data_IF_144610919317
#
_entry.id   IF_144610919317
#
_cell.length_a   1.000
_cell.length_b   1.000
_cell.length_c   1.000
_cell.angle_alpha   90.00
_cell.angle_beta   90.00
_cell.angle_gamma   90.00
#
_symmetry.space_group_name_H-M   'P 1'
#
loop_
_entity.id
_entity.type
_entity.pdbx_description
1 polymer ?
#
# COMPACT_ATOMS: atom_id res chain seq x y z
N UNK A 1 29.72 -3.64 18.12
CA UNK A 1 30.74 -4.95 17.71
C UNK A 1 32.61 -4.25 17.41
N UNK A 2 33.38 -4.75 18.20
CA UNK A 2 34.79 -4.53 17.50
C UNK A 2 35.16 -5.17 16.81
N UNK A 3 35.20 -5.04 15.67
CA UNK A 3 35.70 -6.35 14.52
C UNK A 3 37.14 -6.04 14.57
N UNK A 4 37.52 -7.55 14.86
CA UNK A 4 38.53 -7.86 15.39
C UNK A 4 39.50 -8.69 14.28
N UNK A 5 41.29 -8.40 14.18
CA UNK A 5 42.02 -9.40 13.68
C UNK A 5 41.49 -10.50 14.25
N UNK A 6 42.31 -11.85 13.51
CA UNK A 6 42.38 -13.00 14.02
C UNK A 6 43.64 -13.21 14.88
N UNK A 7 44.92 -12.47 15.19
CA UNK A 7 45.47 -12.08 16.35
C UNK A 7 44.39 -11.93 17.59
N UNK A 8 43.66 -10.74 17.42
CA UNK A 8 42.91 -9.94 18.31
C UNK A 8 41.44 -11.38 18.85
N UNK A 9 41.16 -11.51 17.37
CA UNK A 9 40.24 -12.81 18.30
C UNK A 9 40.85 -13.52 19.20
N UNK A 10 41.89 -14.92 18.73
CA UNK A 10 42.77 -15.34 19.71
C UNK A 10 42.87 -14.83 20.73
N UNK A 11 43.56 -13.70 20.92
CA UNK A 11 43.81 -13.34 22.29
C UNK A 11 42.31 -13.12 22.99
N UNK A 12 41.34 -12.59 22.61
CA UNK A 12 40.09 -12.42 23.30
C UNK A 12 39.59 -13.77 23.64
N UNK A 13 39.90 -14.94 23.05
CA UNK A 13 39.15 -16.36 22.81
C UNK A 13 40.06 -16.83 24.04
N UNK A 14 41.40 -16.53 24.07
CA UNK A 14 41.81 -17.23 25.29
C UNK A 14 41.95 -16.32 26.84
N UNK A 15 41.35 -15.75 26.73
CA UNK A 15 41.64 -14.02 27.84
C UNK A 15 39.91 -14.71 28.38
N UNK A 16 38.29 -14.87 27.45
CA UNK A 16 37.68 -15.28 27.89
C UNK A 16 37.21 -16.87 28.44
N UNK A 17 38.57 -18.04 27.97
CA UNK A 17 38.50 -18.91 28.45
C UNK A 17 39.49 -19.37 29.46
N UNK A 18 39.94 -18.17 29.96
CA UNK A 18 41.17 -18.13 31.04
C UNK A 18 42.55 -19.44 30.84
N UNK A 19 42.74 -18.93 29.26
CA UNK A 19 44.06 -19.94 28.95
C UNK A 19 45.21 -19.26 28.85
N UNK A 20 46.15 -20.26 29.32
CA UNK A 20 47.39 -19.52 28.50
C UNK A 20 48.22 -19.89 27.08
N UNK A 21 49.13 -18.93 26.40
CA UNK A 21 49.60 -19.73 25.64
C UNK A 21 49.55 -21.35 25.45
N UNK A 22 50.42 -21.33 26.45
CA UNK A 22 50.58 -23.01 26.35
C UNK A 22 49.66 -23.69 26.13
N UNK A 23 48.34 -23.85 27.04
CA UNK A 23 47.05 -24.31 26.86
C UNK A 23 46.25 -24.17 25.36
N UNK A 24 47.13 -24.05 24.79
CA UNK A 24 46.62 -23.51 23.07
C UNK A 24 47.41 -24.52 22.15
N UNK A 25 48.81 -24.75 22.90
CA UNK A 25 49.53 -26.00 21.73
C UNK A 25 48.71 -27.03 21.78
N UNK A 26 48.54 -27.64 20.19
CA UNK A 26 48.32 -28.88 19.52
C UNK A 26 48.90 -29.40 18.48
N UNK A 27 49.27 -30.31 17.70
CA UNK A 27 49.78 -30.74 16.55
C UNK A 27 50.23 -29.77 16.20
N UNK A 28 51.03 -29.64 15.24
CA UNK A 28 51.55 -28.57 14.25
C UNK A 28 51.53 -27.35 14.28
N UNK A 29 51.34 -26.54 15.78
CA UNK A 29 50.61 -25.36 16.16
C UNK A 29 51.87 -25.16 17.38
N UNK A 30 52.91 -24.13 17.57
CA UNK A 30 53.53 -24.32 18.43
C UNK A 30 52.82 -22.98 19.41
N UNK A 31 53.93 -22.97 20.41
CA UNK A 31 53.71 -21.63 21.43
C UNK A 31 54.19 -20.48 20.41
N UNK A 32 55.49 -20.37 20.11
CA UNK A 32 55.85 -19.46 19.04
C UNK A 32 54.84 -19.05 18.12
N UNK A 33 54.49 -20.07 17.33
CA UNK A 33 53.29 -19.42 16.16
C UNK A 33 52.03 -18.90 16.40
N UNK A 34 51.84 -19.08 17.83
CA UNK A 34 50.81 -18.63 18.96
C UNK A 34 50.94 -17.19 19.01
N UNK A 35 51.89 -17.41 19.80
CA UNK A 35 52.41 -15.72 20.01
C UNK A 35 52.63 -14.65 19.21
N UNK A 36 53.39 -15.05 17.46
CA UNK A 36 53.32 -14.26 16.39
C UNK A 36 51.72 -14.01 16.09
N UNK A 37 50.93 -15.14 16.09
CA UNK A 37 49.32 -14.58 15.51
C UNK A 37 48.92 -13.18 16.58
N UNK A 38 48.86 -13.63 17.75
CA UNK A 38 48.47 -12.63 18.17
C UNK A 38 48.97 -11.37 17.72
N UNK A 39 50.58 -11.23 18.31
CA UNK A 39 51.19 -10.18 17.36
C UNK A 39 50.02 -9.78 16.27
N UNK A 40 50.12 -10.59 15.01
CA UNK A 40 49.83 -9.95 14.16
C UNK A 40 50.89 -10.24 12.63
N UNK A 41 51.85 -11.04 13.31
CA UNK A 41 53.63 -11.26 12.75
C UNK A 41 52.92 -12.23 11.86
N UNK A 42 51.79 -13.51 11.97
CA UNK A 42 51.68 -14.30 11.11
C UNK A 42 50.10 -14.45 11.49
N UNK A 43 49.76 -15.70 10.53
CA UNK A 43 48.69 -15.70 10.32
C UNK A 43 48.14 -17.21 9.98
N UNK A 44 46.83 -18.00 10.64
CA UNK A 44 46.28 -19.19 10.72
C UNK A 44 46.13 -19.68 9.27
N UNK A 45 46.43 -20.57 8.25
CA UNK A 45 45.83 -21.07 7.55
C UNK A 45 44.34 -21.44 7.48
N UNK A 46 43.11 -20.98 6.47
CA UNK A 46 41.83 -21.42 7.01
C UNK A 46 41.59 -22.89 7.55
N UNK A 47 42.32 -24.19 6.96
CA UNK A 47 42.20 -25.34 7.54
C UNK A 47 42.61 -25.24 8.94
N UNK A 48 44.03 -24.83 9.02
CA UNK A 48 44.48 -24.48 10.30
C UNK A 48 43.58 -24.08 11.54
N UNK A 49 42.67 -22.86 11.65
CA UNK A 49 42.31 -21.73 12.26
C UNK A 49 40.93 -22.94 12.68
N UNK A 50 40.18 -23.75 11.21
CA UNK A 50 38.97 -24.20 11.68
C UNK A 50 39.09 -25.53 12.35
N UNK A 51 40.61 -26.58 12.70
CA UNK A 51 41.19 -27.39 13.18
C UNK A 51 41.45 -27.07 14.39
N UNK A 52 42.00 -25.71 14.89
CA UNK A 52 42.45 -25.03 16.15
C UNK A 52 41.05 -24.45 16.44
N UNK A 53 40.40 -24.10 16.20
CA UNK A 53 38.49 -23.85 16.73
C UNK A 53 38.02 -24.72 17.62
N UNK A 54 38.17 -26.59 16.17
CA UNK A 54 37.61 -27.92 16.93
C UNK A 54 38.23 -27.98 18.39
N UNK A 55 39.38 -28.58 17.98
CA UNK A 55 40.26 -28.41 19.47
C UNK A 55 39.88 -28.02 20.47
N UNK A 56 39.35 -26.35 20.66
CA UNK A 56 39.36 -25.34 21.81
C UNK A 56 37.77 -25.81 22.19
N UNK A 57 36.63 -25.64 21.12
CA UNK A 57 35.35 -26.26 21.64
C UNK A 57 35.30 -27.55 21.83
N UNK A 58 36.03 -28.83 21.69
CA UNK A 58 36.23 -29.88 21.97
C UNK A 58 36.59 -30.08 23.78
N UNK A 59 37.69 -28.89 23.82
CA UNK A 59 38.29 -28.67 25.17
C UNK A 59 37.32 -28.11 26.29
N UNK A 60 36.93 -27.25 25.82
CA UNK A 60 35.76 -26.32 26.52
C UNK A 60 34.63 -27.34 27.32
N UNK A 61 34.13 -28.09 26.10
CA UNK A 61 33.47 -29.12 26.45
C UNK A 61 33.27 -29.92 27.37
N UNK A 62 34.97 -30.90 27.33
CA UNK A 62 35.43 -31.39 28.29
C UNK A 62 36.01 -30.63 30.08
N UNK A 63 35.87 -29.83 29.83
CA UNK A 63 35.78 -28.53 30.99
C UNK A 63 34.52 -28.55 31.67
N UNK A 64 33.81 -28.29 30.79
CA UNK A 64 32.16 -27.93 31.17
C UNK A 64 32.52 -26.13 31.13
N UNK A 65 33.33 -25.41 29.90
CA UNK A 65 33.11 -24.38 30.26
C UNK A 65 32.26 -23.76 29.24
N UNK A 66 31.51 -22.75 29.82
CA UNK A 66 30.04 -22.72 28.96
C UNK A 66 30.81 -21.39 27.65
N UNK A 67 30.93 -21.77 26.39
CA UNK A 67 31.16 -20.76 25.51
C UNK A 67 30.20 -20.11 24.90
N UNK A 68 30.93 -18.84 24.59
CA UNK A 68 29.43 -17.93 23.54
C UNK A 68 29.10 -18.71 22.38
N UNK A 69 28.10 -18.69 21.88
CA UNK A 69 27.34 -19.31 20.77
C UNK A 69 28.74 -18.01 19.43
N UNK A 70 29.33 -17.17 19.35
CA UNK A 70 29.42 -16.56 18.35
C UNK A 70 30.66 -17.19 18.25
N UNK A 71 31.38 -18.23 19.05
CA UNK A 71 32.69 -18.63 19.14
C UNK A 71 32.58 -20.16 18.34
N UNK A 72 32.09 -19.95 17.07
CA UNK A 72 32.12 -21.28 16.06
C UNK A 72 32.93 -22.01 15.76
N UNK A 73 33.39 -22.59 14.91
CA UNK A 73 34.35 -24.06 14.34
C UNK A 73 35.19 -22.69 13.52
N UNK A 74 34.54 -21.76 12.43
CA UNK A 74 35.05 -20.68 11.72
C UNK A 74 35.11 -19.45 12.37
N UNK A 75 35.55 -19.25 13.63
CA UNK A 75 35.50 -18.14 14.39
C UNK A 75 37.02 -17.32 14.21
N UNK A 76 37.99 -18.07 14.40
CA UNK A 76 39.32 -17.75 13.55
C UNK A 76 40.01 -17.30 12.19
N UNK A 77 38.93 -18.45 11.71
CA UNK A 77 39.33 -18.40 10.06
C UNK A 77 38.82 -17.31 8.96
N UNK A 78 37.43 -16.76 9.68
CA UNK A 78 36.93 -15.52 9.02
C UNK A 78 37.99 -14.05 9.15
N UNK A 79 37.62 -13.62 7.83
CA UNK A 79 38.70 -12.27 7.82
C UNK A 79 37.40 -11.11 8.09
N UNK A 80 37.84 -9.86 8.71
CA UNK A 80 36.76 -8.52 9.15
C UNK A 80 35.72 -8.25 8.62
N UNK A 81 36.04 -8.83 6.72
CA UNK A 81 34.91 -8.39 5.38
C UNK A 81 33.75 -9.21 6.79
N UNK A 82 34.18 -10.94 6.31
CA UNK A 82 33.23 -11.99 6.79
C UNK A 82 32.49 -11.37 8.40
N UNK A 83 33.42 -11.33 9.11
CA UNK A 83 33.01 -10.77 10.59
C UNK A 83 31.83 -9.60 10.34
N UNK A 84 31.78 -8.62 9.72
CA UNK A 84 31.12 -7.57 9.48
C UNK A 84 30.21 -8.25 9.15
N UNK A 85 29.76 -9.20 7.46
CA UNK A 85 28.52 -9.50 7.15
C UNK A 85 27.58 -10.08 8.09
N UNK A 86 28.61 -11.47 8.99
CA UNK A 86 27.56 -11.88 9.77
C UNK A 86 27.04 -11.13 10.73
N UNK A 87 27.22 -9.77 11.54
CA UNK A 87 27.27 -8.92 12.36
C UNK A 87 26.02 -8.39 12.05
N UNK A 88 26.04 -7.56 10.50
CA UNK A 88 25.09 -6.75 9.90
C UNK A 88 24.02 -8.01 9.38
N UNK A 89 23.92 -8.67 9.22
CA UNK A 89 22.77 -9.57 8.41
C UNK A 89 22.10 -10.22 9.87
N UNK A 90 22.76 -10.62 10.69
CA UNK A 90 21.72 -11.21 11.97
C UNK A 90 21.36 -9.71 12.72
N UNK A 91 22.04 -8.90 12.79
CA UNK A 91 21.12 -7.64 13.23
C UNK A 91 20.28 -6.82 12.50
N UNK A 92 20.81 -6.73 11.27
CA UNK A 92 19.51 -6.28 10.49
C UNK A 92 18.42 -7.01 10.00
N UNK A 93 18.48 -8.32 10.58
CA UNK A 93 17.21 -9.19 10.36
C UNK A 93 16.43 -9.17 12.07
N UNK A 94 16.90 -8.77 12.77
CA UNK A 94 16.53 -7.98 14.14
C UNK A 94 15.64 -7.33 14.39
N UNK A 95 16.39 -5.82 13.59
CA UNK A 95 16.43 -4.33 13.97
C UNK A 95 15.22 -3.36 13.05
N UNK A 96 14.53 -2.99 13.57
CA UNK A 96 13.27 -2.34 12.84
C UNK A 96 13.65 -0.93 13.13
N UNK A 97 14.88 -0.57 13.86
CA UNK A 97 15.00 1.07 14.26
C UNK A 97 15.93 1.45 13.09
N UNK A 98 15.40 3.00 12.28
CA UNK A 98 15.83 3.32 11.34
C UNK A 98 17.66 3.70 11.78
N UNK A 99 17.91 4.40 12.40
CA UNK A 99 19.17 4.74 13.14
C UNK A 99 20.14 3.22 12.90
N UNK A 100 19.73 1.71 13.97
CA UNK A 100 20.70 1.27 13.72
C UNK A 100 20.75 0.73 12.53
N UNK A 101 19.71 0.65 11.31
CA UNK A 101 19.95 0.17 9.70
C UNK A 101 20.71 1.14 9.05
N UNK A 102 21.22 2.54 9.84
CA UNK A 102 21.96 3.34 8.83
C UNK A 102 23.46 3.40 9.38
N UNK A 103 23.29 2.77 10.80
CA UNK A 103 24.73 2.06 10.99
C UNK A 103 25.38 1.50 10.28
N UNK A 104 24.52 0.35 10.43
CA UNK A 104 24.81 -1.00 9.75
C UNK A 104 24.79 -0.78 8.38
N UNK A 105 24.32 -0.25 7.62
CA UNK A 105 24.46 0.62 6.30
C UNK A 105 26.14 1.11 5.93
N UNK A 106 26.61 1.74 6.92
CA UNK A 106 27.86 2.44 7.02
C UNK A 106 29.42 1.45 7.18
N UNK A 107 28.67 0.34 8.34
CA UNK A 107 29.66 -0.70 8.09
C UNK A 107 29.65 -1.36 6.72
N UNK A 108 28.58 -1.71 6.21
CA UNK A 108 28.14 -2.40 5.23
C UNK A 108 29.17 -1.76 3.62
N UNK A 109 29.17 -0.36 3.86
CA UNK A 109 30.01 0.43 2.69
C UNK A 109 31.03 0.66 2.91
N UNK A 110 31.38 0.78 4.04
CA UNK A 110 33.31 0.56 4.49
C UNK A 110 33.68 -0.79 4.51
N UNK A 111 32.95 -2.15 4.56
CA UNK A 111 33.33 -3.45 4.03
C UNK A 111 32.66 -3.81 2.61
N UNK A 112 32.56 -3.28 1.62
CA UNK A 112 31.93 -3.62 0.40
C UNK A 112 30.68 -4.64 0.60
N UNK A 113 29.88 -4.68 1.20
CA UNK A 113 28.97 -6.14 1.93
C UNK A 113 27.94 -5.35 1.18
N UNK A 114 27.81 -5.68 -0.40
CA UNK A 114 26.31 -5.49 -1.15
C UNK A 114 25.34 -6.48 -0.74
N UNK A 115 25.89 -7.15 -0.59
CA UNK A 115 24.13 -8.30 -0.21
C UNK A 115 23.45 -7.87 0.98
N UNK A 116 23.95 -7.10 1.82
CA UNK A 116 23.34 -6.76 3.01
C UNK A 116 22.86 -5.50 2.72
N UNK A 117 23.90 -4.67 1.89
CA UNK A 117 22.93 -3.04 1.68
C UNK A 117 22.00 -3.29 1.29
N UNK A 118 21.97 -4.27 0.30
CA UNK A 118 20.28 -4.47 -0.78
C UNK A 118 19.29 -4.56 0.53
N UNK A 119 19.39 -5.39 1.48
CA UNK A 119 18.41 -5.95 2.24
C UNK A 119 18.05 -4.74 2.96
N UNK A 120 19.35 -3.83 3.97
CA UNK A 120 18.92 -2.53 4.50
C UNK A 120 17.86 -1.69 3.85
N UNK A 121 18.72 -1.38 2.81
CA UNK A 121 18.29 -0.55 1.65
C UNK A 121 16.91 -0.86 1.02
N UNK A 122 15.95 -1.98 1.10
CA UNK A 122 15.02 -2.33 0.88
C UNK A 122 14.21 -2.44 2.11
N UNK A 123 14.60 -2.56 3.66
CA UNK A 123 14.06 -2.27 4.85
C UNK A 123 13.50 -1.06 4.69
N UNK A 124 14.39 -0.49 4.61
CA UNK A 124 13.99 0.96 4.93
C UNK A 124 13.48 1.69 3.89
N UNK A 125 13.44 1.16 2.68
CA UNK A 125 12.24 1.60 1.78
C UNK A 125 10.79 0.77 2.07
N UNK A 126 10.67 -0.48 2.46
CA UNK A 126 9.61 -0.83 2.77
C UNK A 126 9.03 -0.20 4.41
N UNK A 127 9.91 0.54 5.40
CA UNK A 127 9.25 1.40 6.27
C UNK A 127 8.56 2.42 6.13
N UNK A 128 9.47 2.87 4.97
CA UNK A 128 8.63 4.40 4.59
C UNK A 128 7.55 4.28 3.45
N UNK A 129 7.59 3.24 2.66
CA UNK A 129 6.24 3.20 1.92
C UNK A 129 4.78 2.50 2.98
N UNK A 130 5.02 2.10 4.39
CA UNK A 130 4.44 1.73 5.33
C UNK A 130 3.67 3.14 5.57
N UNK A 131 4.89 4.23 6.11
CA UNK A 131 4.91 5.52 6.58
C UNK A 131 3.76 6.20 5.89
N UNK A 132 3.71 5.86 4.55
CA UNK A 132 3.32 6.52 3.63
C UNK A 132 3.99 7.82 2.91
N UNK A 133 5.22 7.30 3.20
CA UNK A 133 6.22 8.09 2.32
C UNK A 133 7.04 7.37 1.09
N UNK A 134 6.35 7.85 -0.05
CA UNK A 134 6.47 6.62 -0.69
C UNK A 134 7.77 7.41 -2.17
N UNK A 135 7.91 8.19 -1.95
CA UNK A 135 9.24 9.24 -2.69
C UNK A 135 10.29 8.78 -2.16
N UNK A 136 10.66 8.75 -0.93
CA UNK A 136 11.55 8.28 0.50
C UNK A 136 12.14 7.23 -0.56
N UNK A 137 10.80 6.02 -0.17
CA UNK A 137 10.81 4.81 0.46
C UNK A 137 11.16 4.51 -1.61
N UNK A 138 11.14 5.16 -2.58
CA UNK A 138 11.13 4.87 -3.67
C UNK A 138 12.66 5.01 -3.92
N UNK A 139 13.00 6.16 -3.42
CA UNK A 139 15.25 6.29 -3.33
C UNK A 139 15.65 5.32 -2.66
N UNK A 140 15.00 4.76 -2.22
CA UNK A 140 15.95 3.82 -1.40
C UNK A 140 16.00 2.31 -2.55
N UNK A 141 14.59 2.00 -2.34
CA UNK A 141 14.29 0.93 -3.20
C UNK A 141 15.70 1.17 -4.86
N UNK A 142 15.74 2.31 -5.52
CA UNK A 142 16.18 2.91 -6.32
C UNK A 142 18.44 2.34 -6.30
N UNK A 143 18.42 2.76 -5.13
CA UNK A 143 19.89 2.78 -4.45
C UNK A 143 20.34 1.23 -4.33
N UNK A 144 19.42 0.52 -4.19
CA UNK A 144 19.53 -0.90 -4.27
C UNK A 144 19.31 -1.80 -5.52
N UNK A 145 18.66 -1.21 -6.38
CA UNK A 145 18.46 -1.38 -7.42
C UNK A 145 20.06 -1.18 -8.40
N UNK A 146 20.61 0.31 -8.48
CA UNK A 146 21.27 0.19 -8.50
C UNK A 146 23.10 -0.81 -7.92
N UNK A 147 22.60 -1.05 -6.87
CA UNK A 147 23.91 -1.72 -6.25
C UNK A 147 23.50 -3.37 -6.70
N UNK A 148 22.31 -4.04 -7.06
CA UNK A 148 22.05 -5.33 -7.56
C UNK A 148 22.51 -5.35 -8.79
N UNK A 149 22.21 -3.85 -10.12
CA UNK A 149 22.84 -3.75 -11.14
C UNK A 149 24.01 -4.04 -11.73
N UNK A 150 24.95 -3.30 -11.17
CA UNK A 150 26.27 -3.19 -10.57
C UNK A 150 27.10 -4.56 -10.51
N UNK A 151 26.70 -5.46 -9.62
CA UNK A 151 27.26 -6.42 -8.77
C UNK A 151 26.57 -7.98 -9.60
N UNK A 152 25.92 -7.74 -10.70
CA UNK A 152 25.23 -8.56 -11.23
C UNK A 152 24.62 -9.61 -10.29
N UNK A 153 24.24 -9.20 -9.01
CA UNK A 153 22.91 -9.70 -7.57
C UNK A 153 21.66 -10.11 -8.18
N UNK A 154 21.29 -11.27 -8.13
CA UNK A 154 19.34 -11.25 -8.65
C UNK A 154 18.70 -11.44 -7.44
N UNK A 155 19.31 -11.73 -6.35
CA UNK A 155 18.53 -12.15 -5.40
C UNK A 155 17.53 -10.74 -4.84
N UNK A 156 16.21 -10.20 -4.01
CA UNK A 156 15.66 -9.52 -3.82
C UNK A 156 14.97 -8.70 -4.92
N UNK A 157 15.78 -8.59 -6.06
CA UNK A 157 15.15 -7.69 -7.40
C UNK A 157 13.73 -8.02 -7.70
N UNK A 158 13.08 -8.97 -7.90
CA UNK A 158 11.85 -9.08 -8.01
C UNK A 158 10.73 -8.46 -7.31
N UNK A 159 10.96 -8.39 -5.83
CA UNK A 159 10.33 -7.91 -4.75
C UNK A 159 10.57 -6.67 -4.91
N UNK A 160 11.84 -5.85 -5.59
CA UNK A 160 12.20 -4.65 -4.98
C UNK A 160 11.65 -3.34 -5.97
N UNK A 161 11.67 -4.44 -7.29
CA UNK A 161 10.56 -3.81 -9.07
C UNK A 161 9.34 -3.81 -8.30
N UNK A 162 8.76 -4.83 -7.94
CA UNK A 162 7.32 -4.67 -7.38
C UNK A 162 6.98 -3.45 -6.30
N UNK A 163 7.95 -3.11 -5.88
CA UNK A 163 7.79 -2.29 -4.17
C UNK A 163 7.94 -0.69 -5.31
N UNK A 164 8.52 -0.72 -5.70
CA UNK A 164 8.83 0.81 -6.87
C UNK A 164 7.83 0.85 -7.73
N UNK A 165 7.31 0.20 -8.20
CA UNK A 165 5.71 -0.37 -8.86
C UNK A 165 4.85 0.29 -8.19
N UNK A 166 4.47 0.13 -7.11
CA UNK A 166 3.86 0.08 -5.71
C UNK A 166 3.86 1.76 -5.07
N UNK A 167 5.05 1.94 -5.03
CA UNK A 167 5.65 3.88 -4.80
C UNK A 167 4.53 4.34 -5.64
N UNK A 168 5.45 4.11 -7.30
CA UNK A 168 4.62 5.15 -8.48
C UNK A 168 3.00 5.10 -8.39
N UNK A 169 2.01 4.03 -8.50
CA UNK A 169 0.81 3.80 -8.06
C UNK A 169 0.36 4.89 -7.09
N UNK A 170 1.31 5.12 -5.72
CA UNK A 170 0.58 6.06 -4.74
C UNK A 170 1.24 7.13 -4.90
N UNK A 171 1.99 7.51 -5.69
CA UNK A 171 2.21 8.99 -6.47
C UNK A 171 1.47 9.23 -7.74
N UNK A 172 0.45 8.87 -8.13
CA UNK A 172 -0.43 8.16 -9.14
C UNK A 172 0.29 8.54 -10.44
N UNK A 173 1.40 8.27 -10.44
CA UNK A 173 2.32 7.89 -11.97
C UNK A 173 2.03 6.40 -12.15
N UNK A 174 1.08 6.02 -12.51
CA UNK A 174 0.05 4.63 -13.00
C UNK A 174 1.38 4.20 -14.50
N UNK A 175 1.41 5.06 -15.63
CA UNK A 175 2.66 4.31 -16.29
C UNK A 175 3.74 4.03 -16.07
N UNK A 176 4.35 4.35 -15.38
CA UNK A 176 5.69 3.96 -14.63
C UNK A 176 5.56 3.18 -13.47
N UNK A 177 4.32 2.88 -12.94
CA UNK A 177 4.02 2.09 -11.75
C UNK A 177 3.86 0.31 -12.59
N UNK A 178 2.94 0.84 -14.28
CA UNK A 178 2.72 -0.69 -15.10
C UNK A 178 4.02 -0.92 -15.41
N UNK A 179 4.84 -0.17 -15.59
CA UNK A 179 6.36 -0.27 -16.18
C UNK A 179 6.97 -1.61 -15.23
N UNK A 180 6.86 -1.30 -13.82
CA UNK A 180 7.87 -1.73 -12.97
C UNK A 180 7.66 -2.71 -12.93
N UNK A 181 5.82 -3.13 -12.12
CA UNK A 181 5.35 -4.66 -12.27
C UNK A 181 5.69 -5.18 -13.68
N UNK A 182 5.80 -4.91 -14.88
CA UNK A 182 5.58 -5.61 -15.66
C UNK A 182 7.49 -6.22 -15.59
N UNK A 183 8.28 -5.05 -15.45
CA UNK A 183 9.72 -5.91 -15.52
C UNK A 183 9.50 -7.21 -14.23
N UNK A 184 9.17 -6.57 -13.01
CA UNK A 184 8.40 -7.81 -12.08
C UNK A 184 8.17 -8.85 -12.56
N UNK A 185 7.21 -8.84 -13.28
CA UNK A 185 6.42 -10.04 -13.76
C UNK A 185 7.51 -10.87 -14.58
N UNK A 186 7.87 -10.29 -15.57
CA UNK A 186 8.95 -10.41 -16.79
C UNK A 186 9.92 -11.55 -15.55
N UNK A 187 11.00 -10.81 -14.97
CA UNK A 187 11.67 -11.63 -14.49
C UNK A 187 10.95 -12.68 -13.21
N UNK A 188 9.86 -12.98 -12.35
CA UNK A 188 9.00 -14.13 -11.75
C UNK A 188 9.46 -15.33 -12.98
N UNK A 189 8.52 -15.04 -13.97
CA UNK A 189 8.75 -15.77 -14.94
C UNK A 189 10.14 -17.09 -14.97
N UNK A 190 11.36 -16.42 -15.26
CA UNK A 190 12.67 -17.04 -14.77
C UNK A 190 12.94 -17.37 -13.27
N UNK A 191 12.91 -16.90 -12.64
CA UNK A 191 13.16 -17.84 -10.86
C UNK A 191 11.60 -18.24 -10.31
N UNK A 192 10.37 -18.40 -10.54
CA UNK A 192 9.15 -19.82 -10.13
C UNK A 192 8.66 -18.33 -9.01
N UNK A 193 8.93 -17.36 -8.58
CA UNK A 193 8.48 -16.89 -7.29
C UNK A 193 6.83 -16.44 -7.93
N UNK A 194 5.99 -17.39 -7.86
CA UNK A 194 5.03 -17.41 -8.05
C UNK A 194 4.21 -16.63 -6.81
N UNK A 195 4.14 -16.28 -5.59
CA UNK A 195 3.43 -15.37 -5.15
C UNK A 195 4.01 -14.02 -5.33
N UNK A 196 5.45 -13.31 -5.75
CA UNK A 196 5.48 -12.33 -5.95
C UNK A 196 4.84 -11.45 -7.44
N UNK A 197 5.02 -13.01 -7.93
CA UNK A 197 4.14 -12.80 -10.03
C UNK A 197 2.66 -12.48 -9.67
N UNK A 198 1.86 -12.82 -8.68
CA UNK A 198 0.50 -12.72 -8.94
C UNK A 198 0.25 -11.61 -8.26
N UNK A 199 1.07 -11.01 -7.26
CA UNK A 199 0.57 -9.97 -6.09
C UNK A 199 0.99 -8.55 -7.10
N UNK A 200 2.49 -9.30 -8.06
CA UNK A 200 2.53 -7.72 -9.38
C UNK A 200 1.53 -8.12 -10.54
N UNK A 201 0.93 -8.89 -11.06
CA UNK A 201 -0.36 -8.80 -11.73
C UNK A 201 -1.22 -8.33 -11.21
N UNK A 202 -2.05 -8.50 -10.14
CA UNK A 202 -2.88 -7.37 -9.39
C UNK A 202 -2.23 -6.19 -9.37
N UNK A 203 -1.29 -5.95 -9.02
CA UNK A 203 -1.04 -4.33 -8.79
C UNK A 203 -1.23 -3.70 -10.27
N UNK A 204 -0.47 -4.18 -11.53
CA UNK A 204 -0.40 -3.94 -12.60
C UNK A 204 -1.76 -3.66 -13.35
N UNK A 205 -2.69 -4.48 -12.80
CA UNK A 205 -3.87 -4.35 -12.82
C UNK A 205 -5.00 -3.57 -12.25
N UNK A 206 -4.49 -2.82 -10.68
CA UNK A 206 -5.06 -1.80 -10.02
C UNK A 206 -4.39 -0.45 -10.59
N UNK A 207 -3.47 -0.55 -11.07
CA UNK A 207 -2.82 0.96 -11.77
C UNK A 207 -3.50 1.13 -12.82
N UNK A 208 -3.83 0.08 -14.06
CA UNK A 208 -4.66 0.19 -15.09
C UNK A 208 -5.75 0.66 -14.23
N UNK A 209 -6.83 -0.05 -13.81
CA UNK A 209 -7.91 0.59 -13.57
C UNK A 209 -7.95 2.26 -13.14
N UNK A 210 -6.97 2.40 -12.29
CA UNK A 210 -6.95 3.62 -11.20
C UNK A 210 -6.71 4.75 -12.43
N UNK A 211 -6.00 4.24 -13.72
CA UNK A 211 -5.98 5.06 -15.16
C UNK A 211 -7.20 5.48 -15.68
N UNK A 212 -8.25 4.71 -15.48
CA UNK A 212 -9.55 4.58 -15.74
C UNK A 212 -9.67 3.77 -17.72
N UNK A 213 -8.26 3.39 -17.19
CA UNK A 213 -8.38 2.32 -18.82
C UNK A 213 -9.24 0.93 -18.95
N UNK A 214 -10.56 1.33 -18.98
CA UNK A 214 -11.07 -0.05 -18.73
C UNK A 214 -10.83 -1.16 -19.91
N UNK A 215 -10.19 -0.54 -20.91
CA UNK A 215 -9.89 -2.06 -22.04
C UNK A 215 -8.89 -2.53 -21.61
N UNK A 216 -7.99 -1.41 -21.35
CA UNK A 216 -6.70 -2.55 -21.02
C UNK A 216 -6.86 -3.22 -19.29
N UNK A 217 -7.50 -2.97 -18.49
CA UNK A 217 -8.01 -3.27 -17.71
C UNK A 217 -8.85 -4.91 -17.78
N UNK A 218 -9.79 -4.88 -18.60
CA UNK A 218 -10.36 -5.90 -18.78
C UNK A 218 -9.38 -7.55 -19.40
N UNK A 219 -8.52 -6.47 -20.66
CA UNK A 219 -7.19 -7.67 -20.84
C UNK A 219 -6.50 -8.06 -19.71
N UNK A 220 -6.03 -7.26 -18.85
CA UNK A 220 -5.29 -7.70 -17.69
C UNK A 220 -5.67 -8.14 -16.70
N UNK A 221 -7.15 -8.41 -16.60
CA UNK A 221 -8.16 -9.01 -15.74
C UNK A 221 -8.02 -10.47 -16.02
N UNK A 222 -8.05 -10.71 -17.84
CA UNK A 222 -8.15 -11.99 -18.72
C UNK A 222 -6.95 -12.64 -17.96
N UNK A 223 -5.65 -11.94 -18.52
CA UNK A 223 -4.35 -12.68 -18.28
C UNK A 223 -4.19 -12.91 -16.84
N UNK A 224 -4.85 -12.36 -15.70
CA UNK A 224 -4.46 -12.25 -13.96
C UNK A 224 -5.58 -13.65 -13.78
N UNK A 225 -6.64 -13.70 -14.28
CA UNK A 225 -7.76 -14.66 -14.25
C UNK A 225 -6.93 -16.72 -14.80
N UNK A 226 -6.63 -16.11 -15.54
CA UNK A 226 -6.12 -17.67 -15.97
C UNK A 226 -4.74 -18.30 -15.51
N UNK A 227 -4.04 -17.28 -14.73
CA UNK A 227 -2.51 -17.44 -14.41
C UNK A 227 -3.13 -17.84 -12.64
N UNK A 228 -4.00 -17.00 -12.08
CA UNK A 228 -4.23 -17.17 -10.29
C UNK A 228 -5.04 -18.30 -10.38
N UNK A 229 -4.86 -18.96 -9.58
CA UNK A 229 -5.52 -20.39 -8.86
C UNK A 229 -6.46 -19.84 -7.88
N UNK A 230 -7.27 -19.89 -7.50
CA UNK A 230 -8.38 -20.02 -7.05
C UNK A 230 -8.34 -20.24 -5.64
N UNK A 231 -7.87 -21.44 -5.60
CA UNK A 231 -7.96 -22.30 -4.42
C UNK A 231 -6.38 -21.75 -3.70
N UNK A 232 -5.94 -21.28 -4.32
CA UNK A 232 -4.26 -20.59 -3.45
C UNK A 232 -4.36 -19.28 -2.87
N UNK A 233 -5.14 -18.36 -3.64
CA UNK A 233 -4.93 -16.96 -3.78
C UNK A 233 -6.19 -16.18 -3.59
N UNK A 234 -7.47 -16.97 -3.19
CA UNK A 234 -8.72 -16.54 -3.12
C UNK A 234 -9.34 -15.10 -2.77
N UNK A 235 -8.06 -14.26 -1.97
CA UNK A 235 -8.46 -13.26 -1.78
C UNK A 235 -8.23 -12.10 -2.83
N UNK A 236 -6.91 -12.23 -3.88
CA UNK A 236 -6.37 -11.61 -4.57
C UNK A 236 -7.51 -11.76 -5.61
N UNK A 237 -7.93 -13.09 -5.98
CA UNK A 237 -8.79 -13.61 -7.11
C UNK A 237 -10.29 -12.78 -7.01
N UNK A 238 -10.67 -12.56 -5.73
CA UNK A 238 -12.04 -11.71 -5.16
C UNK A 238 -11.86 -10.46 -5.36
N UNK A 239 -10.46 -10.10 -5.18
CA UNK A 239 -10.68 -8.51 -5.62
C UNK A 239 -10.46 -8.08 -7.26
N UNK A 240 -9.73 -9.46 -8.02
CA UNK A 240 -9.72 -9.02 -9.34
C UNK A 240 -11.29 -9.13 -10.11
N UNK A 241 -12.20 -9.81 -9.28
CA UNK A 241 -13.76 -10.06 -9.89
C UNK A 241 -14.19 -8.71 -9.25
N UNK A 242 -14.09 -7.93 -8.14
CA UNK A 242 -14.99 -6.95 -7.59
C UNK A 242 -14.34 -5.75 -9.11
N UNK A 243 -13.15 -5.73 -8.77
CA UNK A 243 -12.61 -4.34 -10.23
C UNK A 243 -13.35 -4.82 -11.44
N UNK A 244 -13.58 -6.18 -11.94
CA UNK A 244 -14.15 -6.67 -13.18
C UNK A 244 -15.12 -6.18 -13.03
N UNK A 245 -16.28 -6.64 -12.32
CA UNK A 245 -17.59 -5.83 -11.84
C UNK A 245 -17.45 -4.67 -12.45
N UNK A 246 -16.51 -3.45 -11.43
CA UNK A 246 -16.91 -2.28 -11.28
C UNK A 246 -16.45 -1.50 -12.90
N UNK A 247 -15.56 -2.19 -13.59
CA UNK A 247 -15.26 -2.20 -14.74
C UNK A 247 -16.57 -2.40 -16.00
N UNK A 248 -17.29 -3.47 -15.40
CA UNK A 248 -18.39 -3.64 -16.61
C UNK A 248 -19.45 -2.76 -16.05
N UNK A 249 -19.91 -2.36 -15.17
CA UNK A 249 -21.19 -1.41 -14.69
C UNK A 249 -20.35 -0.33 -15.50
N UNK A 250 -19.19 0.44 -15.90
CA UNK A 250 -18.74 2.01 -16.22
C UNK A 250 -18.93 1.54 -17.78
N UNK A 251 -18.81 0.45 -18.12
CA UNK A 251 -19.30 0.23 -19.19
C UNK A 251 -20.29 0.15 -19.69
N UNK A 252 -21.43 0.39 -18.72
CA UNK A 252 -23.23 -0.28 -19.03
C UNK A 252 -23.43 -1.58 -18.70
N UNK A 253 -22.23 -2.44 -19.25
CA UNK A 253 -23.06 -3.99 -19.31
C UNK A 253 -23.19 -4.19 -17.54
N UNK A 254 -24.63 -4.10 -17.40
CA UNK A 254 -24.98 -4.19 -15.34
C UNK A 254 -25.45 -5.70 -15.59
N UNK A 255 -25.96 -6.57 -16.45
CA UNK A 255 -26.07 -7.94 -16.33
C UNK A 255 -24.74 -8.94 -16.45
N UNK A 256 -23.67 -8.40 -16.68
CA UNK A 256 -22.58 -8.61 -16.59
C UNK A 256 -21.99 -8.14 -15.06
N UNK A 257 -22.25 -7.42 -14.73
CA UNK A 257 -21.72 -6.61 -13.24
C UNK A 257 -22.23 -7.98 -12.31
N UNK A 258 -23.84 -7.60 -12.19
CA UNK A 258 -24.88 -8.59 -11.56
C UNK A 258 -24.20 -9.93 -11.41
N UNK A 259 -24.00 -10.57 -12.60
CA UNK A 259 -23.33 -12.14 -12.51
C UNK A 259 -22.32 -12.18 -11.57
N UNK A 260 -21.42 -11.30 -11.71
CA UNK A 260 -19.99 -11.40 -10.74
C UNK A 260 -20.46 -11.35 -9.48
N UNK A 261 -20.62 -10.12 -9.19
CA UNK A 261 -21.17 -10.01 -8.09
C UNK A 261 -22.36 -10.41 -6.79
N UNK A 262 -23.16 -11.27 -8.04
CA UNK A 262 -24.20 -12.99 -7.24
C UNK A 262 -22.79 -14.28 -7.08
N UNK A 263 -22.19 -14.49 -8.11
CA UNK A 263 -20.96 -14.89 -7.99
C UNK A 263 -20.30 -15.16 -6.81
N UNK A 264 -19.71 -13.43 -6.43
CA UNK A 264 -18.90 -13.06 -5.69
C UNK A 264 -20.07 -13.84 -4.24
N UNK A 265 -21.25 -13.63 -4.03
CA UNK A 265 -21.74 -13.44 -2.98
C UNK A 265 -22.03 -15.28 -2.62
N UNK A 266 -22.40 -15.60 -3.66
CA UNK A 266 -22.99 -16.92 -3.58
C UNK A 266 -21.72 -17.82 -3.55
N UNK A 267 -20.80 -18.17 -4.32
CA UNK A 267 -19.53 -18.89 -3.97
C UNK A 267 -17.94 -18.59 -3.00
N UNK A 268 -18.29 -16.97 -2.09
CA UNK A 268 -17.30 -16.50 -1.73
C UNK A 268 -17.52 -16.67 -0.46
N UNK A 269 -17.14 -17.52 0.76
CA UNK A 269 -17.52 -17.15 2.21
C UNK A 269 -16.55 -15.70 2.30
N UNK A 270 -17.35 -13.96 2.02
CA UNK A 270 -16.62 -13.05 2.61
C UNK A 270 -16.88 -12.99 3.57
N UNK A 271 -15.72 -13.09 5.35
CA UNK A 271 -15.59 -12.72 6.69
C UNK A 271 -15.38 -11.45 6.53
N UNK A 272 -14.39 -10.57 5.77
CA UNK A 272 -14.75 -9.45 5.65
C UNK A 272 -15.98 -8.74 5.57
N UNK A 273 -16.44 -8.07 6.49
CA UNK A 273 -18.12 -7.64 6.64
C UNK A 273 -17.80 -6.01 5.46
N UNK A 274 -17.11 -5.33 5.87
CA UNK A 274 -17.03 -4.08 4.85
C UNK A 274 -17.03 -4.05 3.38
N UNK A 275 -15.89 -4.98 3.27
CA UNK A 275 -15.83 -5.59 2.20
C UNK A 275 -17.48 -6.20 1.15
N UNK A 276 -18.30 -6.85 2.02
CA UNK A 276 -19.22 -7.09 1.42
C UNK A 276 -20.37 -6.36 1.83
N UNK A 277 -20.28 -5.04 2.51
CA UNK A 277 -21.24 -4.32 2.43
C UNK A 277 -21.10 -3.62 1.16
N UNK A 278 -19.89 -3.53 0.49
CA UNK A 278 -19.34 -2.88 -0.28
C UNK A 278 -20.13 -3.36 -1.67
N UNK A 279 -19.55 -4.67 -1.61
CA UNK A 279 -20.58 -5.71 -2.77
C UNK A 279 -21.95 -5.18 -2.98
N UNK A 280 -22.82 -5.31 -1.80
CA UNK A 280 -23.84 -5.42 -1.89
C UNK A 280 -24.56 -3.87 -2.28
N UNK A 281 -23.34 -3.44 -1.59
CA UNK A 281 -24.00 -1.69 -2.32
C UNK A 281 -23.74 -1.46 -4.15
N UNK A 282 -22.53 -1.82 -4.78
CA UNK A 282 -22.49 -1.99 -5.85
C UNK A 282 -23.61 -2.74 -6.74
N UNK A 283 -24.02 -4.28 -6.08
CA UNK A 283 -25.38 -4.99 -7.07
C UNK A 283 -26.25 -4.05 -7.01
N UNK A 284 -26.43 -3.67 -5.59
CA UNK A 284 -27.96 -2.75 -5.59
C UNK A 284 -27.96 -1.73 -6.73
N UNK A 285 -26.69 -1.11 -7.31
CA UNK A 285 -26.51 -0.13 -8.14
C UNK A 285 -26.96 -0.55 -9.68
N UNK A 286 -26.27 -1.85 -9.64
CA UNK A 286 -26.30 -2.48 -10.70
C UNK A 286 -27.42 -3.08 -11.29
N UNK A 287 -28.31 -3.54 -9.81
CA UNK A 287 -29.73 -3.90 -10.20
C UNK A 287 -30.81 -2.47 -10.51
N UNK A 288 -30.05 -1.65 -10.03
CA UNK A 288 -31.08 -0.02 -10.35
C UNK A 288 -30.96 0.13 -12.36
N UNK A 289 -30.09 0.53 -12.00
CA UNK A 289 -29.93 0.25 -13.81
C UNK A 289 -30.00 -0.98 -14.74
N UNK A 290 -30.39 -1.83 -14.15
CA UNK A 290 -30.79 -2.71 -14.93
C UNK A 290 -32.23 -3.06 -15.13
N UNK A 291 -33.09 -1.74 -14.16
CA UNK A 291 -34.37 -1.52 -14.20
C UNK A 291 -34.78 -3.01 -12.66
N UNK A 292 -34.09 -3.44 -12.13
CA UNK A 292 -34.71 -4.49 -10.96
C UNK A 292 -34.44 -3.84 -9.80
N UNK A 293 -36.07 -2.95 -9.42
CA UNK A 293 -35.55 -1.75 -8.53
C UNK A 293 -36.24 -2.60 -7.31
N UNK A 294 -36.74 -4.33 -6.90
CA UNK A 294 -37.36 -4.28 -5.77
C UNK A 294 -36.15 -5.20 -5.43
N UNK A 295 -35.23 -6.10 -6.07
CA UNK A 295 -34.46 -6.57 -5.82
C UNK A 295 -32.92 -5.58 -5.57
N UNK A 296 -33.06 -4.43 -6.46
CA UNK A 296 -32.09 -3.01 -5.81
C UNK A 296 -31.91 -2.45 -4.12
N UNK A 297 -33.45 -2.61 -3.64
CA UNK A 297 -34.04 -2.17 -2.50
C UNK A 297 -33.33 -3.30 -1.61
N UNK A 298 -33.63 -4.22 -2.14
CA UNK A 298 -33.37 -5.30 -0.84
C UNK A 298 -31.69 -5.47 -0.62
N UNK A 299 -30.94 -5.38 -1.67
CA UNK A 299 -29.55 -5.62 -1.50
C UNK A 299 -29.23 -3.86 -0.74
N UNK A 300 -29.55 -3.07 -1.33
CA UNK A 300 -29.27 -1.27 -0.78
C UNK A 300 -29.60 -2.09 1.04
N UNK A 301 -30.23 -2.33 1.28
CA UNK A 301 -31.09 -2.75 2.87
C UNK A 301 -29.50 -4.01 3.50
N UNK A 302 -29.14 -4.48 2.74
CA UNK A 302 -28.49 -5.86 3.61
C UNK A 302 -27.08 -4.77 3.63
N UNK A 303 -26.35 -3.98 2.45
CA UNK A 303 -26.12 -2.76 2.81
C UNK A 303 -25.75 -2.25 3.42
N UNK A 304 -26.92 -1.24 3.73
CA UNK A 304 -27.59 -0.60 5.09
C UNK A 304 -26.64 -1.20 6.68
N UNK A 305 -27.34 -2.41 6.74
CA UNK A 305 -27.38 -3.55 7.97
C UNK A 305 -25.75 -3.54 7.97
N UNK A 306 -24.63 -3.81 6.98
CA UNK A 306 -23.43 -4.35 7.20
C UNK A 306 -22.94 -3.01 8.00
N UNK A 307 -23.12 -1.71 6.72
CA UNK A 307 -22.15 -0.64 7.06
C UNK A 307 -22.89 0.15 8.06
N UNK A 308 -24.06 -0.16 9.42
CA UNK A 308 -24.41 1.04 10.36
C UNK A 308 -23.32 0.07 11.29
N UNK A 309 -22.96 -1.01 11.12
CA UNK A 309 -22.19 -1.83 11.86
C UNK A 309 -20.60 -1.93 11.82
N UNK A 310 -20.04 -1.74 10.51
CA UNK A 310 -19.03 -2.38 10.23
C UNK A 310 -17.90 -1.47 9.45
N UNK A 311 -19.17 0.04 9.18
CA UNK A 311 -18.30 0.68 8.32
C UNK A 311 -19.53 1.99 8.10
N UNK A 312 -19.91 2.39 9.14
CA UNK A 312 -20.53 3.84 9.72
C UNK A 312 -20.10 4.97 8.31
N UNK A 313 -18.58 5.21 8.15
CA UNK A 313 -18.18 6.31 7.46
C UNK A 313 -19.12 6.45 5.96
N UNK A 314 -19.21 4.85 5.44
CA UNK A 314 -19.88 4.77 3.97
C UNK A 314 -21.35 4.47 4.06
N UNK A 315 -22.28 4.49 5.06
CA UNK A 315 -23.50 4.39 5.26
C UNK A 315 -23.71 5.40 4.78
N UNK A 316 -23.58 6.55 5.03
CA UNK A 316 -24.15 7.52 3.92
C UNK A 316 -24.23 7.37 2.35
N UNK A 317 -23.40 7.01 2.04
CA UNK A 317 -22.91 6.61 0.26
C UNK A 317 -24.24 5.52 -0.03
N UNK A 318 -24.86 4.65 0.83
CA UNK A 318 -25.59 4.06 0.54
C UNK A 318 -27.18 4.41 0.24
N UNK A 319 -27.98 5.39 1.31
CA UNK A 319 -28.68 6.38 1.44
C UNK A 319 -28.62 7.03 0.13
N UNK A 320 -27.87 7.86 -0.39
CA UNK A 320 -27.45 8.58 -1.33
C UNK A 320 -27.87 7.77 -2.53
N UNK A 321 -27.49 6.71 -2.82
CA UNK A 321 -27.39 5.89 -3.69
C UNK A 321 -29.29 5.19 -3.74
N UNK A 322 -29.25 4.90 -2.89
CA UNK A 322 -30.82 4.37 -2.51
C UNK A 322 -32.10 5.45 -2.68
N UNK A 323 -31.45 6.53 -2.55
CA UNK A 323 -33.19 7.99 -2.89
C UNK A 323 -32.97 8.12 -4.60
N UNK A 324 -32.03 7.24 -5.53
CA UNK A 324 -32.00 7.17 -6.80
C UNK A 324 -33.15 6.63 -7.20
N UNK A 325 -33.71 5.26 -6.29
CA UNK A 325 -34.79 4.59 -7.12
C UNK A 325 -36.22 5.48 -6.52
N UNK A 326 -36.26 6.34 -5.61
CA UNK A 326 -37.38 6.42 -4.98
C UNK A 326 -37.49 8.51 -5.88
N UNK A 327 -36.23 8.74 -6.49
CA UNK A 327 -36.54 9.19 -7.16
C UNK A 327 -36.86 9.17 -8.23
N UNK A 328 -36.29 8.12 -8.78
CA UNK A 328 -37.16 7.52 -10.43
C UNK A 328 -38.08 7.05 -10.76
N UNK A 329 -39.05 6.67 -9.03
CA UNK A 329 -40.08 6.50 -9.10
C UNK A 329 -41.49 7.54 -8.56
N UNK A 330 -40.89 8.76 -8.99
CA UNK A 330 -41.36 9.99 -8.43
C UNK A 330 -41.63 9.98 -7.30
N UNK A 331 -41.68 9.60 -6.08
CA UNK A 331 -41.71 9.07 -4.54
C UNK A 331 -40.31 10.33 -3.85
N UNK A 332 -41.13 11.43 -4.23
CA UNK A 332 -39.94 12.47 -3.62
C UNK A 332 -39.87 12.14 -2.43
N UNK A 333 -41.35 12.33 -1.22
CA UNK A 333 -40.75 12.33 0.09
C UNK A 333 -40.54 11.46 0.55
N UNK A 334 -40.18 10.31 -0.03
CA UNK A 334 -39.58 8.90 0.67
C UNK A 334 -37.79 9.29 0.53
N UNK A 335 -37.86 9.80 -0.82
CA UNK A 335 -36.29 10.17 -1.30
C UNK A 335 -35.98 11.25 -0.33
N UNK A 336 -36.44 12.33 -0.12
CA UNK A 336 -36.35 13.31 0.38
C UNK A 336 -35.53 13.11 2.02
N UNK A 337 -36.44 12.29 2.89
CA UNK A 337 -36.29 11.45 4.23
C UNK A 337 -35.01 10.76 3.85
N UNK A 338 -34.40 10.11 3.03
CA UNK A 338 -33.03 9.31 2.62
C UNK A 338 -32.22 10.17 2.54
N UNK A 339 -32.24 11.03 1.90
CA UNK A 339 -31.28 11.99 1.64
C UNK A 339 -31.10 12.64 2.49
N UNK A 340 -32.26 13.10 3.07
CA UNK A 340 -31.47 14.04 4.74
C UNK A 340 -30.47 13.00 5.38
N UNK A 341 -31.04 11.50 5.79
CA UNK A 341 -30.33 10.45 6.66
C UNK A 341 -28.84 10.54 6.04
N UNK A 342 -28.82 10.61 4.83
CA UNK A 342 -27.58 10.49 4.31
C UNK A 342 -26.58 11.83 4.18
N UNK A 343 -26.69 12.79 3.86
CA UNK A 343 -26.66 14.28 3.73
C UNK A 343 -25.86 14.17 5.55
N UNK A 344 -26.62 13.99 6.39
CA UNK A 344 -26.62 13.83 7.75
C UNK A 344 -25.37 13.01 8.14
N UNK A 345 -25.01 11.83 8.08
CA UNK A 345 -23.58 11.46 7.67
C UNK A 345 -22.79 11.87 7.10
N UNK A 346 -22.97 12.40 5.92
CA UNK A 346 -21.85 13.06 5.59
C UNK A 346 -21.38 14.38 6.34
N UNK A 347 -21.86 15.05 6.77
CA UNK A 347 -21.72 16.16 7.74
C UNK A 347 -20.99 15.57 9.15
N UNK A 348 -21.38 14.29 9.29
CA UNK A 348 -20.72 13.74 10.75
C UNK A 348 -19.47 13.32 10.17
N UNK A 349 -19.10 12.96 9.29
CA UNK A 349 -18.39 11.98 8.80
C UNK A 349 -16.56 12.82 7.86
N UNK A 350 -17.29 14.29 7.48
CA UNK A 350 -16.39 14.90 6.48
C UNK A 350 -17.07 14.75 5.02
N UNK A 351 -17.52 13.76 4.57
CA UNK A 351 -17.64 13.31 3.52
C UNK A 351 -18.15 14.02 2.06
N UNK A 352 -17.37 15.05 2.07
CA UNK A 352 -17.72 16.25 1.23
C UNK A 352 -18.05 15.76 -0.31
N UNK A 353 -17.94 14.81 -0.67
CA UNK A 353 -17.86 14.58 -2.18
C UNK A 353 -19.50 14.17 -1.97
N UNK A 354 -19.76 13.00 -1.57
CA UNK A 354 -21.05 12.58 -1.15
C UNK A 354 -21.92 13.41 -0.50
N UNK A 355 -21.71 14.58 -0.08
CA UNK A 355 -22.47 15.78 0.52
C UNK A 355 -22.81 15.91 -0.76
N UNK A 356 -22.32 16.88 -1.56
CA UNK A 356 -22.73 17.48 -2.76
C UNK A 356 -23.67 16.64 -3.30
N UNK A 357 -23.18 14.96 -3.69
CA UNK A 357 -23.99 14.24 -4.58
C UNK A 357 -25.81 14.22 -3.89
N UNK A 358 -26.02 14.04 -2.63
CA UNK A 358 -27.02 14.51 -1.85
C UNK A 358 -27.62 15.73 -2.18
N UNK A 359 -26.80 16.57 -1.74
CA UNK A 359 -27.56 18.13 -2.02
C UNK A 359 -27.98 18.15 -4.19
N UNK A 360 -27.02 17.84 -4.45
CA UNK A 360 -27.80 17.69 -6.23
C UNK A 360 -28.81 16.71 -6.39
N UNK A 361 -29.05 15.44 -5.85
CA UNK A 361 -30.34 14.85 -5.83
C UNK A 361 -31.50 15.69 -4.96
N UNK A 362 -31.47 16.03 -4.12
CA UNK A 362 -32.66 17.50 -3.95
C UNK A 362 -33.01 18.34 -4.52
N UNK A 363 -31.66 19.02 -4.91
CA UNK A 363 -31.78 19.71 -6.20
C UNK A 363 -32.69 19.34 -7.03
N UNK A 364 -32.78 18.36 -7.87
CA UNK A 364 -33.07 17.60 -8.67
C UNK A 364 -34.84 17.56 -8.63
N UNK A 365 -34.91 16.80 -7.25
CA UNK A 365 -36.19 16.70 -6.44
C UNK A 365 -36.59 17.96 -6.68
N UNK A 366 -36.25 19.14 -5.76
CA UNK A 366 -36.95 20.42 -5.90
C UNK A 366 -37.06 21.29 -7.25
N UNK A 367 -36.70 21.03 -7.80
CA UNK A 367 -36.67 21.67 -9.38
C UNK A 367 -38.10 20.90 -9.68
N UNK A 368 -38.16 19.49 -9.74
CA UNK A 368 -39.53 19.06 -10.50
C UNK A 368 -40.93 18.97 -9.75
N UNK A 369 -40.72 19.64 -8.47
CA UNK A 369 -41.49 20.02 -7.34
C UNK A 369 -41.74 21.80 -7.80
N UNK A 370 -40.84 22.33 -8.19
CA UNK A 370 -40.85 23.68 -8.23
C UNK A 370 -40.75 24.47 -7.40
N UNK A 371 -40.43 24.32 -6.04
CA UNK A 371 -39.96 24.43 -4.89
C UNK A 371 -38.75 25.31 -4.65
N UNK A 372 -39.05 26.54 -5.23
CA UNK A 372 -37.62 27.22 -5.75
C UNK A 372 -37.43 27.99 -4.04
N UNK A 373 -38.24 28.09 -3.04
CA UNK A 373 -37.83 28.36 -1.65
C UNK A 373 -36.65 27.22 -1.02
N UNK A 374 -36.82 25.99 -1.14
CA UNK A 374 -36.35 24.43 -0.90
C UNK A 374 -35.11 24.60 -1.99
N UNK A 375 -35.10 25.07 -2.96
CA UNK A 375 -33.94 25.52 -4.15
C UNK A 375 -32.89 26.43 -3.76
N UNK A 376 -33.27 27.44 -2.91
CA UNK A 376 -32.26 28.65 -2.64
C UNK A 376 -31.89 27.58 -1.61
N UNK A 377 -32.45 27.32 -0.71
CA UNK A 377 -31.90 26.93 0.58
C UNK A 377 -30.82 26.06 0.26
N UNK A 378 -30.81 24.86 -0.39
CA UNK A 378 -30.28 24.07 -0.94
C UNK A 378 -28.49 24.47 -1.63
N UNK A 379 -28.71 25.58 -2.73
CA UNK A 379 -27.97 26.44 -3.38
C UNK A 379 -26.78 26.91 -1.97
N UNK A 380 -27.27 27.57 -0.94
CA UNK A 380 -26.99 28.23 -0.07
C UNK A 380 -25.92 27.16 1.04
N UNK A 381 -26.43 26.19 1.38
CA UNK A 381 -25.66 24.67 1.41
C UNK A 381 -24.62 24.35 1.37
N UNK A 382 -24.76 24.76 -0.46
CA UNK A 382 -23.52 23.96 -1.44
C UNK A 382 -22.72 25.50 -1.22
N UNK A 383 -22.97 26.46 -0.92
CA UNK A 383 -22.26 27.77 -0.98
C UNK A 383 -21.53 27.61 0.40
N UNK A 384 -21.96 27.59 1.43
CA UNK A 384 -21.37 27.27 2.78
C UNK A 384 -20.34 26.39 2.71
N UNK A 385 -20.56 25.18 1.79
CA UNK A 385 -19.91 24.03 1.97
C UNK A 385 -18.82 24.49 0.75
N UNK A 386 -18.99 24.93 -0.32
CA UNK A 386 -17.73 25.29 -0.99
C UNK A 386 -16.73 25.93 -0.62
N UNK A 387 -17.12 27.12 0.16
CA UNK A 387 -16.71 27.96 1.46
C UNK A 387 -15.46 27.19 2.11
N UNK A 388 -15.84 26.66 3.03
CA UNK A 388 -15.32 25.68 4.32
C UNK A 388 -13.97 24.51 3.24
N UNK A 389 -15.03 24.47 2.37
CA UNK A 389 -13.50 23.20 1.62
C UNK A 389 -12.72 23.96 0.43
N UNK A 390 -12.72 25.77 0.26
CA UNK A 390 -11.95 25.72 -0.80
C UNK A 390 -12.09 25.39 -2.09
N UNK A 391 -13.70 24.75 -2.18
CA UNK A 391 -13.96 24.10 -3.65
C UNK A 391 -14.47 25.50 -4.26
N UNK A 392 -13.89 26.37 -5.25
CA UNK A 392 -14.33 27.37 -6.37
C UNK A 392 -15.36 26.92 -7.18
N UNK A 393 -14.95 25.84 -7.46
CA UNK A 393 -16.33 25.42 -8.34
C UNK A 393 -17.42 25.05 -8.19
N UNK A 394 -17.39 24.66 -6.97
CA UNK A 394 -18.56 24.39 -5.68
C UNK A 394 -19.27 26.02 -6.15
N UNK A 395 -18.90 26.92 -5.41
CA UNK A 395 -18.97 28.09 -4.70
C UNK A 395 -19.51 28.64 -6.73
N UNK A 396 -18.93 28.52 -7.92
CA UNK A 396 -19.28 28.93 -9.22
C UNK A 396 -21.08 28.13 -9.25
N UNK A 397 -20.90 27.26 -9.17
CA UNK A 397 -22.27 26.32 -9.42
C UNK A 397 -22.94 26.62 -8.69
N UNK A 398 -22.81 27.07 -7.16
CA UNK A 398 -24.01 27.99 -6.13
C UNK A 398 -24.36 28.79 -6.74
N UNK A 399 -23.15 29.76 -7.00
CA UNK A 399 -23.76 31.21 -7.03
C UNK A 399 -24.49 31.67 -8.49
N UNK A 400 -24.07 30.70 -9.46
CA UNK A 400 -24.56 30.68 -10.99
C UNK A 400 -25.89 30.34 -10.88
N UNK A 401 -26.24 29.31 -10.30
CA UNK A 401 -27.59 28.65 -9.65
C UNK A 401 -28.47 29.74 -9.01
N UNK A 402 -27.98 30.29 -8.00
CA UNK A 402 -28.39 31.56 -7.23
C UNK A 402 -29.11 32.89 -8.33
N UNK A 403 -28.34 32.86 -9.37
CA UNK A 403 -28.30 34.10 -9.86
C UNK A 403 -29.68 33.90 -10.76
N UNK A 404 -29.82 32.52 -11.50
CA UNK A 404 -31.06 31.59 -12.38
C UNK A 404 -32.35 31.78 -11.41
N UNK A 405 -32.06 31.78 -10.37
CA UNK A 405 -33.43 31.43 -9.45
C UNK A 405 -34.28 32.62 -8.91
N UNK A 406 -33.42 33.82 -9.15
CA UNK A 406 -33.15 34.90 -8.09
C UNK A 406 -34.31 35.65 -9.85
N UNK A 407 -33.74 35.71 -10.92
CA UNK A 407 -33.96 35.88 -12.35
C UNK A 407 -35.64 35.18 -12.64
N UNK A 408 -35.46 33.99 -12.22
CA UNK A 408 -36.98 32.85 -12.33
C UNK A 408 -37.58 33.46 -11.74
N UNK A 409 -37.74 34.17 -10.61
CA UNK A 409 -38.50 34.55 -9.38
C UNK A 409 -38.60 36.21 -9.48
N UNK A 410 -38.12 36.93 -10.33
CA UNK A 410 -38.14 38.13 -11.02
C UNK A 410 -37.50 39.25 -9.96
N UNK A 411 -36.93 38.65 -8.70
CA UNK A 411 -36.43 39.53 -7.64
C UNK A 411 -34.98 40.06 -7.85
N UNK A 412 -34.72 40.92 -8.79
CA UNK A 412 -33.45 41.82 -9.45
C UNK A 412 -32.50 42.63 -8.33
N UNK A 413 -33.21 42.63 -7.12
CA UNK A 413 -32.16 43.27 -6.08
C UNK A 413 -31.40 43.05 -5.62
N UNK A 414 -31.16 41.44 -5.78
CA UNK A 414 -30.24 40.86 -5.27
C UNK A 414 -29.46 40.30 -5.63
N UNK A 415 -29.63 40.25 -7.59
CA UNK A 415 -28.70 39.38 -8.37
C UNK A 415 -27.53 40.10 -8.52
N UNK A 416 -27.38 41.61 -8.25
CA UNK A 416 -25.77 42.27 -8.33
C UNK A 416 -25.12 41.81 -7.48
N UNK A 417 -25.30 41.66 -6.54
CA UNK A 417 -24.22 40.76 -5.13
C UNK A 417 -24.06 39.62 -5.74
N UNK A 418 -24.87 38.88 -5.79
CA UNK A 418 -24.40 37.46 -6.36
C UNK A 418 -23.65 37.46 -7.54
N UNK A 419 -23.62 37.83 -8.90
CA UNK A 419 -22.48 38.54 -9.67
C UNK A 419 -21.23 38.54 -9.26
N UNK A 420 -20.77 39.90 -8.38
CA UNK A 420 -20.04 40.46 -8.11
C UNK A 420 -18.99 39.75 -7.28
N UNK A 421 -20.13 38.16 -6.30
CA UNK A 421 -19.09 37.37 -5.83
C UNK A 421 -19.11 36.02 -6.53
N UNK A 422 -19.36 36.27 -7.88
CA UNK A 422 -19.11 34.97 -8.65
C UNK A 422 -18.00 35.61 -10.13
N UNK A 423 -17.81 36.79 -9.85
CA UNK A 423 -16.66 37.60 -10.60
C UNK A 423 -15.80 37.29 -9.68
N UNK A 424 -15.22 37.83 -8.59
CA UNK A 424 -14.69 37.24 -7.55
C UNK A 424 -14.38 35.96 -7.52
N UNK A 425 -14.93 35.06 -7.25
CA UNK A 425 -14.70 33.98 -7.81
C UNK A 425 -14.14 33.20 -8.81
N UNK A 426 -14.02 34.25 -10.12
CA UNK A 426 -13.58 33.62 -11.53
C UNK A 426 -12.23 34.09 -11.45
N UNK A 427 -12.52 35.18 -10.59
CA UNK A 427 -10.86 36.01 -11.03
C UNK A 427 -10.15 35.16 -10.13
N UNK A 428 -10.43 34.57 -8.93
CA UNK A 428 -9.44 33.75 -8.34
C UNK A 428 -8.70 32.09 -8.98
N UNK A 429 -9.76 31.72 -10.18
CA UNK A 429 -9.55 30.60 -10.39
C UNK A 429 -8.52 31.56 -11.38
N UNK A 430 -8.68 32.20 -12.56
CA UNK A 430 -7.55 33.18 -13.30
C UNK A 430 -6.21 33.20 -12.63
N UNK A 431 -6.09 33.63 -11.16
CA UNK A 431 -5.07 33.97 -11.23
C UNK A 431 -3.93 32.67 -10.50
N UNK A 432 -4.51 31.70 -10.54
CA UNK A 432 -3.92 30.01 -10.49
C UNK A 432 -3.54 29.13 -11.53
N UNK A 433 -3.95 29.86 -12.80
CA UNK A 433 -3.55 29.22 -13.87
C UNK A 433 -2.34 30.39 -14.39
#
# INVERSE_FOLDING_TARGET
MKLLSQGQKLKNLRAELNLTQKDLVIEGVTREFISMVEKGKRHFSKATAICFMQNIIEYAKIKSIDMDSSFDEEYLSRTIKEDAEMYCKLSVEKSSNMEELLEFLNICKEYEIYNVMIIIYKKIGDKLLNESKAVEAYINYDKAIEIIDQNNITEHKIRILNNMGICKLRLLQYNEAIYYFNKSIELCNSMNDYKVYNKALYNRLLACFNMKDINKSLKYIKESKDIININNLRDIFMKILIIEAICYKDIGNYSKCIEIYSDLTDKFDIEDKVILGNIYNNLAIALFENKEYEESKAYFGKSKELRSVYDRSHLARTFIHESIIYINLEQYNEAIDILNKGINLCNEYNDYEYLNKGYKSLEDIYKAQKDYNKLKEIYNNILHQAKINNNIKEEIYGLGNLVKLEITLKNYGIIGEYIDKLNESIDLISSKL
#
